data_IF_491585004503
#
_entry.id   IF_491585004503
#
_cell.length_a   1.000
_cell.length_b   1.000
_cell.length_c   1.000
_cell.angle_alpha   90.00
_cell.angle_beta   90.00
_cell.angle_gamma   90.00
#
_symmetry.space_group_name_H-M   'P 1'
#
loop_
_entity.id
_entity.type
_entity.pdbx_description
1 polymer ?
#
# COMPACT_ATOMS: atom_id res chain seq x y z
N UNK A 1 -30.62 -7.19 8.57
CA UNK A 1 -30.47 -6.07 8.01
C UNK A 1 -29.31 -5.77 8.08
N UNK A 2 -28.26 -5.28 7.08
CA UNK A 2 -27.16 -5.20 6.69
C UNK A 2 -26.16 -4.13 7.83
N UNK A 3 -25.57 -4.93 9.17
CA UNK A 3 -24.89 -3.94 9.81
C UNK A 3 -23.37 -4.24 10.46
N UNK A 4 -23.02 -5.33 9.60
CA UNK A 4 -21.80 -5.99 9.75
C UNK A 4 -20.69 -5.49 8.58
N UNK A 5 -20.76 -5.51 7.83
CA UNK A 5 -20.04 -4.40 6.67
C UNK A 5 -19.12 -3.49 6.70
N UNK A 6 -19.48 -2.51 7.44
CA UNK A 6 -19.23 -1.22 7.40
C UNK A 6 -17.93 -0.67 8.44
N UNK A 7 -17.41 -1.65 9.54
CA UNK A 7 -16.55 -1.88 10.07
C UNK A 7 -14.78 -2.31 9.67
N UNK A 8 -14.63 -3.24 8.27
CA UNK A 8 -13.37 -3.52 7.79
C UNK A 8 -12.52 -2.64 7.19
N UNK A 9 -13.02 -1.05 7.05
CA UNK A 9 -12.54 0.05 6.36
C UNK A 9 -11.96 1.23 7.52
N UNK A 10 -12.10 0.89 8.15
CA UNK A 10 -11.58 2.21 9.04
C UNK A 10 -11.33 1.89 11.12
N UNK A 11 -10.06 1.55 10.97
CA UNK A 11 -9.53 1.58 12.40
C UNK A 11 -7.89 0.74 11.92
N UNK A 12 -7.23 1.43 11.63
CA UNK A 12 -5.92 1.67 11.75
C UNK A 12 -5.62 0.98 13.06
N UNK A 13 -5.44 -0.07 13.83
CA UNK A 13 -4.07 -0.09 14.36
C UNK A 13 -3.03 -0.16 13.75
N UNK A 14 -2.37 1.02 13.98
CA UNK A 14 -1.06 1.72 13.28
C UNK A 14 0.08 0.72 13.98
N UNK A 15 0.07 -0.51 12.80
CA UNK A 15 1.68 -1.24 13.19
C UNK A 15 2.94 0.21 13.51
N UNK A 16 3.27 -0.62 14.83
CA UNK A 16 3.89 0.66 15.50
C UNK A 16 5.42 0.02 15.08
N UNK A 17 6.25 0.30 13.59
CA UNK A 17 7.03 -0.29 13.28
C UNK A 17 8.07 1.13 12.68
N UNK A 18 9.18 0.92 12.91
CA UNK A 18 10.12 1.80 12.05
C UNK A 18 10.33 1.39 10.45
N UNK A 19 10.04 0.43 10.15
CA UNK A 19 9.85 0.49 9.04
C UNK A 19 8.63 -0.04 8.01
N UNK A 20 7.45 0.34 8.63
CA UNK A 20 6.33 0.26 7.97
C UNK A 20 5.37 1.74 8.29
N UNK A 21 5.20 2.38 6.93
CA UNK A 21 4.48 3.48 7.23
C UNK A 21 3.05 3.24 5.77
N UNK A 22 1.93 4.01 6.08
CA UNK A 22 1.27 3.63 5.27
C UNK A 22 1.19 4.67 4.45
N UNK A 23 0.40 4.71 3.30
CA UNK A 23 0.84 5.70 1.99
C UNK A 23 0.42 6.62 2.43
N UNK A 24 -0.83 6.46 3.08
CA UNK A 24 -1.25 8.03 3.79
C UNK A 24 -0.40 8.62 4.55
N UNK A 25 -0.08 8.29 5.78
CA UNK A 25 1.45 8.37 6.22
C UNK A 25 2.39 8.92 5.79
N UNK A 26 2.98 8.37 4.48
CA UNK A 26 3.97 9.00 3.63
C UNK A 26 3.45 9.71 2.88
N UNK A 27 1.75 9.92 2.65
CA UNK A 27 2.02 11.35 1.67
C UNK A 27 2.18 12.81 2.66
N UNK A 28 1.54 12.34 3.97
CA UNK A 28 1.34 13.76 4.73
C UNK A 28 2.98 14.06 5.42
N UNK A 29 3.90 12.98 5.22
CA UNK A 29 5.73 13.34 5.22
C UNK A 29 6.00 13.99 3.86
N UNK A 30 5.55 13.66 2.94
CA UNK A 30 5.74 14.58 1.45
C UNK A 30 4.66 14.80 0.86
N UNK A 31 4.74 15.96 1.53
CA UNK A 31 3.53 17.26 0.26
C UNK A 31 4.16 17.18 -1.10
N UNK A 32 5.38 17.07 -1.32
CA UNK A 32 5.84 17.58 -2.76
C UNK A 32 5.30 16.70 -3.79
N UNK A 33 4.72 15.48 -3.06
CA UNK A 33 4.35 14.64 -4.30
C UNK A 33 2.71 14.81 -4.22
N UNK A 34 2.14 15.80 -3.63
CA UNK A 34 0.63 16.05 -3.91
C UNK A 34 0.43 16.35 -5.31
N UNK A 35 -0.86 15.53 -5.84
CA UNK A 35 -0.86 15.87 -7.22
C UNK A 35 -0.11 15.59 -8.50
N UNK A 36 1.20 14.87 -8.08
CA UNK A 36 1.88 14.12 -9.20
C UNK A 36 2.00 13.00 -8.79
N UNK A 37 2.00 12.17 -8.14
CA UNK A 37 2.43 10.49 -7.79
C UNK A 37 1.73 9.68 -8.63
N UNK A 38 0.47 9.60 -9.33
CA UNK A 38 -0.04 8.43 -9.97
C UNK A 38 0.55 7.61 -11.53
N UNK A 39 1.37 9.05 -12.42
CA UNK A 39 1.78 8.54 -13.17
C UNK A 39 3.31 8.47 -13.24
N UNK A 40 3.63 8.74 -12.58
CA UNK A 40 5.36 8.36 -11.96
C UNK A 40 5.66 7.12 -11.52
N UNK A 41 4.68 6.70 -10.51
CA UNK A 41 4.86 5.63 -9.31
C UNK A 41 4.17 4.47 -9.89
N UNK A 42 3.06 4.71 -10.02
CA UNK A 42 2.43 3.51 -11.19
C UNK A 42 3.16 2.36 -11.17
N UNK A 43 3.98 2.99 -11.99
CA UNK A 43 5.00 1.87 -13.13
C UNK A 43 6.63 1.24 -12.45
N UNK A 44 6.71 2.04 -11.15
CA UNK A 44 7.40 1.45 -10.52
C UNK A 44 6.68 0.26 -9.15
N UNK A 45 5.31 0.61 -9.04
CA UNK A 45 4.54 0.07 -8.08
C UNK A 45 4.64 -1.39 -8.57
N UNK A 46 4.14 -1.13 -10.07
CA UNK A 46 3.82 -2.59 -11.46
C UNK A 46 4.78 -3.68 -10.90
N UNK A 47 6.26 -2.73 -11.19
CA UNK A 47 7.31 -3.96 -11.13
C UNK A 47 7.44 -4.41 -10.15
N UNK A 48 7.12 -3.65 -9.24
CA UNK A 48 7.82 -4.33 -7.71
C UNK A 48 6.69 -5.45 -7.39
N UNK A 49 5.25 -5.14 -7.94
CA UNK A 49 4.13 -6.23 -7.70
C UNK A 49 4.61 -7.68 -8.52
N UNK A 50 4.83 -7.67 -9.91
CA UNK A 50 5.36 -8.58 -10.53
C UNK A 50 6.71 -8.83 -10.35
N UNK A 51 7.25 -8.72 -9.15
CA UNK A 51 8.47 -9.46 -8.85
C UNK A 51 8.33 -9.83 -7.85
N UNK A 52 7.22 -9.64 -7.00
CA UNK A 52 6.57 -10.22 -5.75
C UNK A 52 6.15 -11.38 -6.38
N UNK A 53 5.15 -11.29 -6.67
CA UNK A 53 4.25 -12.39 -8.21
C UNK A 53 5.04 -13.58 -8.44
N UNK A 54 5.97 -12.94 -9.26
CA UNK A 54 6.76 -14.17 -9.37
C UNK A 54 7.61 -14.80 -8.72
N UNK A 55 8.06 -14.27 -7.59
CA UNK A 55 8.74 -14.58 -6.30
C UNK A 55 8.18 -15.61 -5.62
N UNK A 56 6.82 -15.24 -4.97
CA UNK A 56 6.15 -16.24 -4.49
C UNK A 56 5.60 -17.91 -5.52
N UNK A 57 5.37 -17.19 -6.97
CA UNK A 57 5.15 -18.43 -7.88
C UNK A 57 6.24 -19.77 -7.81
N UNK A 58 7.71 -18.86 -7.94
CA UNK A 58 8.77 -19.67 -7.90
C UNK A 58 9.07 -20.79 -6.52
N UNK A 59 8.33 -20.03 -5.22
CA UNK A 59 8.14 -20.87 -3.98
C UNK A 59 7.10 -21.73 -4.05
N UNK A 60 6.70 -21.67 -5.02
CA UNK A 60 5.30 -22.91 -4.97
C UNK A 60 5.34 -24.14 -6.38
N UNK A 61 6.64 -23.96 -6.39
CA UNK A 61 6.76 -24.57 -8.03
C UNK A 61 8.00 -26.07 -7.58
#
# INVERSE_FOLDING_TARGET
MKTGLTKLVGGEDKMDSKYYATWEEYLAEHPELEGKPEHAISPKIQKYEDAMFVFIMDLLL
#
